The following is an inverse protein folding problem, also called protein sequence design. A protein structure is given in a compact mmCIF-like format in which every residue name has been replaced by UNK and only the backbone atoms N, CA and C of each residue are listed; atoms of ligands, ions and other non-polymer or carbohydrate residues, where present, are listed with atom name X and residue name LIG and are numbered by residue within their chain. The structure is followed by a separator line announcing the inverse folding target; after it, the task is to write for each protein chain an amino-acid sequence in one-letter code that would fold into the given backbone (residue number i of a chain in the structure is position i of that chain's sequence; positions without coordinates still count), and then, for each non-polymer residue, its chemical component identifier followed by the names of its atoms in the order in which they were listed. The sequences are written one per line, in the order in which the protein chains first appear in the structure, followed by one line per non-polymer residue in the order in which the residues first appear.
data_IF_760857003415
#
_entry.id   IF_760857003415
#
_cell.length_a   1.000
_cell.length_b   1.000
_cell.length_c   1.000
_cell.angle_alpha   90.00
_cell.angle_beta   90.00
_cell.angle_gamma   90.00
#
_symmetry.space_group_name_H-M   'P 1'
#
loop_
_entity.id
_entity.type
_entity.pdbx_description
1 polymer ?
#
# COMPACT_ATOMS: atom_id res chain seq x y z
N UNK A 1 -18.42 -47.83 -51.53
CA UNK A 1 -17.65 -48.51 -51.11
C UNK A 1 -16.47 -48.50 -50.26
N UNK A 2 -16.47 -48.29 -49.46
CA UNK A 2 -15.73 -49.33 -47.91
C UNK A 2 -14.62 -49.60 -48.37
N UNK A 3 -13.32 -49.51 -47.98
CA UNK A 3 -12.24 -50.13 -47.71
C UNK A 3 -11.55 -49.91 -46.36
N UNK A 4 -11.95 -50.73 -45.55
CA UNK A 4 -11.30 -50.84 -44.35
C UNK A 4 -9.75 -52.07 -44.30
N UNK A 5 -9.28 -51.65 -43.84
CA UNK A 5 -8.00 -52.19 -43.55
C UNK A 5 -8.05 -52.88 -42.15
N UNK A 6 -8.40 -53.94 -41.72
CA UNK A 6 -8.28 -54.94 -40.11
C UNK A 6 -6.83 -55.32 -40.35
N UNK A 7 -6.17 -54.64 -38.79
CA UNK A 7 -5.07 -55.30 -38.27
C UNK A 7 -5.56 -55.70 -36.76
N UNK A 8 -5.25 -57.22 -37.41
CA UNK A 8 -5.21 -58.41 -35.87
C UNK A 8 -3.65 -58.35 -35.17
N UNK A 9 -4.03 -59.13 -34.31
CA UNK A 9 -3.19 -59.73 -32.99
C UNK A 9 -2.26 -59.00 -31.99
N UNK A 10 -1.93 -58.35 -31.08
CA UNK A 10 -1.72 -59.95 -30.09
C UNK A 10 -1.91 -59.64 -28.69
N UNK A 11 -3.22 -60.08 -27.85
CA UNK A 11 -3.05 -60.07 -26.39
C UNK A 11 -2.13 -60.60 -25.71
N UNK A 12 -0.67 -60.16 -25.05
CA UNK A 12 -0.16 -60.73 -23.94
C UNK A 12 -0.66 -60.42 -22.50
N UNK A 13 -1.01 -61.04 -21.48
CA UNK A 13 -1.39 -60.96 -20.30
C UNK A 13 0.01 -60.94 -19.89
N UNK A 14 0.40 -59.69 -18.79
CA UNK A 14 1.53 -59.50 -17.98
C UNK A 14 0.88 -59.54 -16.77
N UNK A 15 0.90 -59.98 -15.68
CA UNK A 15 0.87 -60.20 -14.29
C UNK A 15 1.01 -58.92 -13.64
N UNK A 16 0.12 -59.10 -12.66
CA UNK A 16 0.41 -58.17 -11.39
C UNK A 16 1.46 -58.58 -10.53
N UNK A 17 2.25 -57.89 -10.92
CA UNK A 17 3.04 -57.50 -9.68
C UNK A 17 3.13 -56.41 -8.92
N UNK A 18 3.24 -56.80 -7.45
CA UNK A 18 2.91 -55.78 -7.00
C UNK A 18 4.20 -54.77 -6.87
N UNK A 19 3.51 -53.88 -6.50
CA UNK A 19 4.86 -51.91 -6.89
C UNK A 19 5.28 -52.27 -5.13
N UNK A 20 6.55 -52.10 -4.89
CA UNK A 20 7.18 -51.99 -3.44
C UNK A 20 6.72 -50.21 -3.20
N UNK A 21 5.82 -50.42 -2.40
CA UNK A 21 5.80 -49.08 -1.46
C UNK A 21 7.28 -48.07 -1.77
N UNK A 22 7.19 -47.15 -2.12
CA UNK A 22 7.90 -45.81 -2.55
C UNK A 22 8.55 -45.63 -0.64
N UNK A 23 9.83 -45.36 -0.44
CA UNK A 23 10.19 -45.39 1.05
C UNK A 23 9.56 -44.18 1.63
N UNK A 24 8.72 -44.18 2.72
CA UNK A 24 8.63 -43.03 3.02
C UNK A 24 9.27 -41.44 3.03
N UNK A 25 8.64 -40.54 2.41
CA UNK A 25 9.30 -39.19 2.55
C UNK A 25 9.01 -38.68 4.11
N UNK A 26 10.30 -38.35 4.61
CA UNK A 26 9.76 -37.74 5.94
C UNK A 26 8.90 -36.61 5.67
N UNK A 27 7.76 -36.59 6.53
CA UNK A 27 6.77 -36.16 6.63
C UNK A 27 7.43 -34.37 6.88
N UNK A 28 6.95 -33.44 6.05
CA UNK A 28 7.80 -31.94 5.99
C UNK A 28 7.32 -32.00 7.54
N UNK A 29 8.19 -31.44 8.85
CA UNK A 29 8.28 -31.45 10.55
C UNK A 29 7.07 -29.84 10.65
N UNK A 30 5.90 -30.36 10.55
CA UNK A 30 4.90 -29.06 10.71
C UNK A 30 6.00 -28.30 11.38
N UNK A 31 6.08 -26.92 10.54
CA UNK A 31 7.18 -25.61 11.14
C UNK A 31 5.98 -25.28 12.40
N UNK A 32 5.88 -25.62 13.57
CA UNK A 32 4.73 -25.01 14.31
C UNK A 32 4.96 -23.40 14.18
N UNK A 33 4.40 -22.59 13.26
CA UNK A 33 4.51 -21.15 13.15
C UNK A 33 4.32 -20.39 14.40
N UNK A 34 5.54 -20.42 15.42
CA UNK A 34 4.85 -19.51 16.57
C UNK A 34 4.77 -18.23 16.30
N UNK A 35 4.00 -17.53 16.94
CA UNK A 35 3.62 -15.84 16.79
C UNK A 35 4.77 -14.82 17.19
N UNK A 36 5.37 -15.09 17.29
CA UNK A 36 6.38 -14.64 17.73
C UNK A 36 7.51 -13.66 16.75
N UNK A 37 8.40 -12.64 17.47
CA UNK A 37 8.69 -11.66 16.46
C UNK A 37 10.10 -12.42 16.16
N UNK A 38 10.37 -12.07 14.64
CA UNK A 38 11.83 -12.61 14.87
C UNK A 38 12.83 -11.92 15.59
N UNK A 39 14.29 -12.45 16.11
CA UNK A 39 14.85 -11.59 16.36
C UNK A 39 15.58 -10.58 15.31
N UNK A 40 15.38 -10.74 14.34
CA UNK A 40 16.07 -10.12 13.73
C UNK A 40 14.97 -9.78 12.03
N UNK A 41 14.33 -8.20 11.99
CA UNK A 41 13.68 -8.10 10.93
C UNK A 41 13.76 -8.60 9.26
N UNK A 42 13.44 -8.73 8.63
CA UNK A 42 13.81 -8.77 7.06
C UNK A 42 14.54 -7.77 6.71
N UNK A 43 14.84 -7.42 5.42
CA UNK A 43 15.70 -5.97 5.60
C UNK A 43 14.34 -5.40 4.75
N UNK A 44 14.68 -3.87 4.84
CA UNK A 44 13.69 -2.83 5.00
C UNK A 44 14.62 -2.55 3.33
N UNK A 45 13.17 -2.38 2.92
CA UNK A 45 13.31 -1.76 1.09
C UNK A 45 13.04 -0.58 1.40
N UNK A 46 14.24 0.51 0.74
CA UNK A 46 13.93 1.73 0.44
C UNK A 46 12.50 2.50 0.40
N UNK A 47 12.01 1.41 -0.70
CA UNK A 47 10.58 2.03 -1.36
C UNK A 47 9.55 1.58 -0.33
N UNK A 48 10.01 1.58 0.88
CA UNK A 48 8.79 1.44 2.05
C UNK A 48 9.02 2.06 3.47
N UNK A 49 9.61 3.13 2.85
CA UNK A 49 10.24 3.98 3.94
C UNK A 49 9.34 5.04 3.98
N UNK A 50 8.76 5.83 4.55
CA UNK A 50 8.19 6.76 4.53
C UNK A 50 8.67 7.74 5.45
N UNK A 51 8.76 9.46 5.08
CA UNK A 51 9.77 10.31 5.92
C UNK A 51 8.27 10.78 6.55
N UNK A 52 9.26 10.83 8.22
CA UNK A 52 7.60 11.66 9.06
C UNK A 52 8.40 13.01 9.82
N UNK A 53 7.65 13.80 10.10
CA UNK A 53 8.47 14.89 11.01
C UNK A 53 8.31 14.49 12.72
N UNK A 54 8.88 14.29 13.14
CA UNK A 54 8.48 14.13 14.87
C UNK A 54 8.66 15.22 15.48
N UNK A 55 7.57 15.99 16.76
CA UNK A 55 7.86 16.90 17.35
C UNK A 55 7.31 16.56 18.67
N UNK A 56 7.49 17.63 19.67
CA UNK A 56 6.13 17.30 21.05
C UNK A 56 5.30 16.98 21.23
N UNK A 57 4.86 16.39 20.04
CA UNK A 57 3.25 15.78 19.59
C UNK A 57 3.02 14.92 19.28
N UNK A 58 1.93 13.95 19.39
CA UNK A 58 1.86 12.27 18.70
C UNK A 58 1.52 12.66 17.39
N UNK A 59 2.30 11.94 16.57
CA UNK A 59 1.76 12.14 15.16
C UNK A 59 1.35 10.18 14.84
N UNK A 60 0.45 10.22 14.49
CA UNK A 60 -0.35 8.76 13.85
C UNK A 60 0.48 8.64 12.53
N UNK A 61 0.60 7.43 12.30
CA UNK A 61 0.59 7.13 11.30
C UNK A 61 -0.24 4.95 11.03
N UNK A 62 -0.73 4.99 10.05
CA UNK A 62 -1.22 3.87 9.38
C UNK A 62 -0.73 3.04 8.66
N UNK A 63 -0.63 1.56 8.82
CA UNK A 63 -0.35 0.71 7.38
C UNK A 63 -0.65 -0.86 7.72
N UNK A 64 -0.85 -1.32 6.53
CA UNK A 64 -0.53 -2.80 6.66
C UNK A 64 0.87 -3.37 6.32
N UNK A 65 1.02 -4.49 7.62
CA UNK A 65 2.48 -5.10 7.70
C UNK A 65 1.79 -6.69 7.43
N UNK A 66 3.09 -7.53 6.92
CA UNK A 66 2.85 -9.40 7.20
C UNK A 66 3.80 -9.60 7.91
N UNK A 67 4.48 -10.73 7.90
CA UNK A 67 5.90 -11.40 8.12
C UNK A 67 6.97 -11.02 7.29
N UNK A 68 6.22 -10.57 5.83
CA UNK A 68 7.48 -10.48 5.17
C UNK A 68 7.04 -9.24 4.24
N UNK A 69 6.66 -8.12 5.02
CA UNK A 69 6.54 -6.78 4.27
C UNK A 69 6.08 -5.81 5.32
N UNK A 70 7.68 -5.43 6.20
CA UNK A 70 7.50 -4.30 6.58
C UNK A 70 7.76 -3.24 5.81
N UNK A 71 6.96 -1.85 7.20
CA UNK A 71 7.18 -0.26 6.74
C UNK A 71 8.27 0.25 7.09
N UNK A 72 8.46 1.17 6.94
CA UNK A 72 9.41 1.69 7.54
C UNK A 72 9.24 3.67 7.61
N UNK A 73 9.27 4.15 8.94
CA UNK A 73 8.68 5.65 9.51
C UNK A 73 10.59 5.80 9.49
N UNK A 74 11.02 6.90 8.89
CA UNK A 74 12.27 7.84 9.01
C UNK A 74 11.78 9.14 9.66
N UNK A 75 12.57 9.64 10.19
CA UNK A 75 12.31 11.08 11.25
C UNK A 75 13.87 11.13 11.80
N UNK A 76 14.26 12.51 11.50
CA UNK A 76 15.15 13.43 11.84
C UNK A 76 15.01 13.47 13.56
N UNK A 77 16.17 13.13 13.85
CA UNK A 77 16.10 13.89 15.90
C UNK A 77 17.65 14.18 15.92
N UNK A 78 17.54 14.53 17.12
CA UNK A 78 18.89 14.96 17.87
C UNK A 78 19.28 14.32 19.31
N UNK A 79 20.70 14.13 19.23
CA UNK A 79 21.10 13.69 20.84
C UNK A 79 19.68 13.51 22.20
N UNK A 80 19.72 12.89 23.22
CA UNK A 80 19.08 13.00 23.88
C UNK A 80 17.60 12.96 24.28
N UNK A 81 17.38 13.25 22.92
CA UNK A 81 15.96 12.86 23.16
C UNK A 81 14.81 11.83 23.19
N UNK A 82 13.49 11.96 23.59
CA UNK A 82 13.42 10.47 23.79
C UNK A 82 12.24 10.38 22.71
N UNK A 83 12.59 9.12 22.34
CA UNK A 83 11.25 8.58 21.37
C UNK A 83 10.26 7.44 22.13
N UNK A 84 8.96 8.30 21.76
CA UNK A 84 7.49 7.47 22.63
C UNK A 84 6.72 6.77 21.38
N UNK A 85 6.47 5.94 21.54
CA UNK A 85 5.57 5.20 20.20
C UNK A 85 4.67 4.19 21.28
N UNK A 86 3.79 4.01 20.47
CA UNK A 86 2.46 2.91 20.88
C UNK A 86 1.87 2.37 19.74
N UNK A 87 1.27 1.11 19.71
CA UNK A 87 1.00 0.36 18.60
C UNK A 87 -0.50 -0.11 18.93
N UNK A 88 -1.16 0.05 18.14
CA UNK A 88 -3.06 -0.78 18.78
C UNK A 88 -2.77 -2.15 18.98
N UNK A 89 -2.11 -3.12 18.08
CA UNK A 89 -1.77 -4.41 17.83
C UNK A 89 -0.51 -5.05 18.47
N UNK A 90 -0.37 -6.25 18.62
CA UNK A 90 0.68 -7.09 18.89
C UNK A 90 1.48 -7.20 17.35
N UNK A 91 2.55 -6.17 17.13
CA UNK A 91 3.15 -6.25 16.11
C UNK A 91 5.11 -6.36 16.59
N UNK A 92 6.05 -6.41 15.56
CA UNK A 92 7.01 -6.22 15.91
C UNK A 92 7.72 -4.89 15.34
N UNK A 93 8.26 -4.46 16.06
CA UNK A 93 8.60 -3.10 16.04
C UNK A 93 10.53 -2.72 16.49
N UNK A 94 11.52 -3.04 15.18
CA UNK A 94 12.44 -2.39 15.62
C UNK A 94 12.74 -0.83 15.43
N UNK A 95 13.48 -0.36 15.81
CA UNK A 95 14.24 0.98 15.70
C UNK A 95 15.62 1.37 15.73
N UNK A 96 16.00 2.10 14.45
CA UNK A 96 17.19 1.80 14.03
C UNK A 96 17.86 2.92 14.06
N UNK A 97 19.05 3.44 14.89
CA UNK A 97 20.15 4.55 14.80
C UNK A 97 20.43 4.96 13.41
N UNK A 98 20.99 6.33 13.15
CA UNK A 98 21.66 6.56 11.61
C UNK A 98 22.40 5.68 11.08
N UNK A 99 23.23 4.86 11.71
CA UNK A 99 24.24 3.95 11.71
C UNK A 99 23.62 2.32 11.40
N UNK A 100 22.45 2.40 11.00
CA UNK A 100 21.70 1.16 10.82
C UNK A 100 21.76 0.26 12.22
N UNK A 101 21.95 0.62 13.16
CA UNK A 101 22.22 -0.22 14.87
C UNK A 101 20.71 -0.48 15.61
N UNK A 102 20.50 -1.54 15.87
CA UNK A 102 19.49 -1.70 16.28
C UNK A 102 19.00 -0.52 17.89
N UNK A 103 18.39 -0.31 18.26
CA UNK A 103 17.92 0.49 19.18
C UNK A 103 17.10 0.27 20.29
N UNK A 104 17.65 -0.14 21.44
CA UNK A 104 17.11 -1.09 22.50
C UNK A 104 16.36 -0.12 23.86
N UNK A 105 16.76 1.31 24.00
CA UNK A 105 16.09 2.14 24.43
C UNK A 105 15.53 3.42 24.14
N UNK A 106 14.70 3.73 24.96
CA UNK A 106 13.66 5.31 24.33
C UNK A 106 14.73 6.43 24.13
N UNK A 107 15.71 6.39 24.42
CA UNK A 107 16.29 7.83 24.54
C UNK A 107 17.72 7.47 23.42
N UNK A 108 17.78 8.56 22.90
CA UNK A 108 18.16 8.67 21.50
C UNK A 108 19.66 9.00 21.80
N UNK A 109 20.93 8.14 21.18
CA UNK A 109 22.19 8.56 21.48
C UNK A 109 22.75 9.16 20.64
N UNK A 110 22.86 9.82 19.86
CA UNK A 110 23.09 10.53 18.61
C UNK A 110 22.11 11.67 17.85
N UNK A 111 22.87 12.23 16.90
CA UNK A 111 22.07 13.06 16.20
C UNK A 111 22.22 12.75 14.75
N UNK A 112 20.63 12.92 14.09
CA UNK A 112 20.55 12.01 12.68
C UNK A 112 19.19 11.61 12.30
N UNK A 113 19.35 10.94 10.87
CA UNK A 113 18.26 10.17 10.70
C UNK A 113 17.89 8.97 11.31
N UNK A 114 17.00 8.39 12.31
CA UNK A 114 16.61 7.13 12.60
C UNK A 114 15.29 6.71 12.02
N UNK A 115 15.18 5.28 11.88
CA UNK A 115 14.18 4.30 11.10
C UNK A 115 13.12 3.82 12.20
N UNK A 116 12.29 4.05 12.47
CA UNK A 116 11.29 2.67 13.25
C UNK A 116 10.64 2.08 11.84
N UNK A 117 10.98 0.79 11.90
CA UNK A 117 10.44 -0.40 11.06
C UNK A 117 9.60 -1.51 12.17
N UNK A 118 8.35 -1.46 11.19
CA UNK A 118 7.01 -2.10 11.77
C UNK A 118 7.00 -3.90 10.77
N UNK A 119 6.28 -4.86 11.19
CA UNK A 119 6.39 -6.10 10.67
C UNK A 119 4.71 -6.97 11.87
N UNK A 120 4.41 -8.03 10.82
CA UNK A 120 3.14 -8.57 11.88
C UNK A 120 4.46 -9.71 12.02
N UNK A 121 3.86 -10.55 13.29
CA UNK A 121 5.17 -11.12 13.69
C UNK A 121 4.19 -12.37 12.65
N UNK A 122 2.65 -12.63 12.54
CA UNK A 122 2.13 -14.02 11.50
C UNK A 122 0.94 -12.86 10.75
N UNK A 123 1.04 -13.55 9.68
CA UNK A 123 -0.01 -12.97 8.64
C UNK A 123 0.55 -11.68 8.72
N UNK A 124 -1.02 -11.04 8.22
CA UNK A 124 -0.63 -9.84 7.66
C UNK A 124 -1.79 -9.27 8.75
N UNK A 125 -1.50 -7.88 9.07
CA UNK A 125 -2.27 -7.15 9.94
C UNK A 125 -1.90 -5.85 9.84
N UNK A 126 -2.94 -5.17 10.06
CA UNK A 126 -3.23 -3.74 10.03
C UNK A 126 -2.18 -3.04 11.70
N UNK A 127 -1.63 -2.35 11.54
CA UNK A 127 -1.00 -1.15 12.61
C UNK A 127 -1.96 0.26 12.30
N UNK A 128 -1.97 0.59 13.55
CA UNK A 128 -1.72 2.24 14.01
C UNK A 128 -0.48 2.34 15.21
N UNK A 129 0.45 3.18 14.08
CA UNK A 129 1.74 3.33 14.52
C UNK A 129 1.37 5.43 15.39
N UNK A 130 1.42 5.49 16.75
CA UNK A 130 1.40 6.45 17.23
C UNK A 130 3.02 6.81 17.73
N UNK A 131 3.77 7.75 17.56
CA UNK A 131 4.77 8.02 17.70
C UNK A 131 4.94 9.79 18.06
N UNK A 132 5.95 10.21 18.82
CA UNK A 132 6.46 11.74 19.17
C UNK A 132 7.88 11.26 19.57
N UNK A 133 8.89 12.68 19.65
CA UNK A 133 9.73 12.91 20.36
C UNK A 133 9.68 13.96 22.00
N UNK A 134 9.77 13.39 22.89
CA UNK A 134 9.74 14.34 24.36
C UNK A 134 8.50 14.64 24.36
N UNK A 135 7.64 13.64 24.19
CA UNK A 135 6.08 13.95 24.71
C UNK A 135 5.65 13.94 26.01
N UNK A 136 5.45 15.11 26.37
CA UNK A 136 4.99 15.55 27.66
C UNK A 136 3.67 14.78 28.01
N UNK A 137 3.63 13.60 29.39
CA UNK A 137 2.44 13.74 29.96
C UNK A 137 1.58 14.47 30.04
N UNK A 138 0.79 15.28 29.16
CA UNK A 138 -0.03 15.85 29.69
C UNK A 138 -1.78 15.14 29.92
N UNK A 139 -1.88 13.74 31.13
CA UNK A 139 -2.86 13.31 30.74
C UNK A 139 -3.29 13.27 32.23
N UNK A 140 -3.68 14.00 33.02
CA UNK A 140 -4.68 14.31 34.37
C UNK A 140 -6.18 14.99 34.21
N UNK A 141 -6.62 13.58 34.33
CA UNK A 141 -8.37 13.66 34.45
C UNK A 141 -8.57 14.55 35.56
N UNK A 142 -9.43 15.29 35.44
CA UNK A 142 -10.26 15.53 36.89
C UNK A 142 -11.41 16.16 36.47
N UNK A 143 -12.70 15.44 37.09
CA UNK A 143 -14.30 15.61 36.38
C UNK A 143 -15.09 16.71 37.24
N UNK A 144 -15.88 17.62 36.88
CA UNK A 144 -16.71 18.64 38.01
C UNK A 144 -16.37 19.80 38.48
N UNK A 145 -16.88 20.64 38.08
CA UNK A 145 -18.43 21.45 38.56
C UNK A 145 -18.43 23.10 37.94
N UNK A 146 -19.04 23.45 38.02
CA UNK A 146 -19.97 24.59 36.80
C UNK A 146 -19.61 26.26 37.79
N UNK A 147 -19.53 26.96 36.68
CA UNK A 147 -20.46 27.90 36.15
C UNK A 147 -19.71 29.08 35.45
N UNK A 148 -20.47 29.55 34.95
CA UNK A 148 -20.99 31.49 34.24
C UNK A 148 -19.90 31.71 33.20
N UNK A 149 -20.24 31.91 31.93
CA UNK A 149 -20.94 32.95 31.31
C UNK A 149 -19.35 34.30 31.16
N UNK A 150 -19.02 34.21 29.75
CA UNK A 150 -19.07 35.90 29.16
C UNK A 150 -18.55 35.39 27.70
N UNK A 151 -18.97 35.89 26.23
CA UNK A 151 -18.89 35.73 25.52
C UNK A 151 -17.12 36.44 24.75
N UNK A 152 -17.09 35.81 23.91
CA UNK A 152 -16.57 36.37 22.53
C UNK A 152 -15.95 35.13 21.55
N UNK A 153 -16.48 34.64 20.63
CA UNK A 153 -16.59 33.59 19.83
C UNK A 153 -16.08 34.55 18.25
N UNK A 154 -14.50 34.38 18.04
CA UNK A 154 -13.66 34.46 16.93
C UNK A 154 -13.90 33.42 16.17
N UNK A 155 -14.46 33.20 15.34
CA UNK A 155 -14.52 31.82 14.48
C UNK A 155 -13.20 31.41 13.59
N UNK A 156 -11.88 31.95 14.15
CA UNK A 156 -10.43 31.26 13.33
C UNK A 156 -10.11 29.94 13.72
N UNK A 157 -11.53 29.00 13.19
CA UNK A 157 -11.45 27.50 13.30
C UNK A 157 -10.31 27.37 12.22
N UNK A 158 -9.34 26.98 12.75
CA UNK A 158 -8.37 26.02 12.20
C UNK A 158 -8.81 24.68 12.52
N UNK A 159 -9.75 24.32 11.68
CA UNK A 159 -10.51 22.48 12.10
C UNK A 159 -9.30 21.86 12.15
N UNK A 160 -8.89 21.03 12.65
CA UNK A 160 -8.17 19.98 12.66
C UNK A 160 -9.67 18.95 12.20
N UNK A 161 -9.33 18.01 11.48
CA UNK A 161 -10.60 17.45 10.78
C UNK A 161 -11.03 16.38 11.63
N UNK A 162 -12.46 16.79 11.68
CA UNK A 162 -13.18 16.11 12.77
C UNK A 162 -14.14 15.28 11.86
N UNK A 163 -13.26 13.49 12.49
CA UNK A 163 -13.75 12.48 12.06
C UNK A 163 -12.89 12.17 10.99
N UNK A 164 -11.62 10.81 10.59
CA UNK A 164 -11.37 10.03 9.72
C UNK A 164 -12.66 10.26 8.72
N UNK A 165 -11.52 9.90 7.57
CA UNK A 165 -12.48 9.83 6.16
C UNK A 165 -12.85 8.11 6.48
N UNK A 166 -14.36 7.92 5.68
CA UNK A 166 -14.99 6.64 5.73
C UNK A 166 -14.52 5.70 4.91
N UNK A 167 -14.76 4.16 5.10
CA UNK A 167 -14.61 3.43 4.09
C UNK A 167 -15.16 3.60 2.49
N UNK A 168 -16.20 4.53 2.35
CA UNK A 168 -16.84 4.64 1.00
C UNK A 168 -16.30 5.96 0.69
N UNK A 169 -15.77 7.21 1.14
CA UNK A 169 -15.11 8.07 0.83
C UNK A 169 -13.59 7.65 0.01
N UNK A 170 -13.51 6.57 1.05
CA UNK A 170 -11.99 6.45 0.42
C UNK A 170 -12.04 5.46 -0.65
N UNK A 171 -12.84 4.72 -0.69
CA UNK A 171 -13.48 4.10 -2.10
C UNK A 171 -13.81 5.18 -3.38
N UNK A 172 -14.23 6.35 -3.15
CA UNK A 172 -14.52 7.44 -4.25
C UNK A 172 -13.43 8.08 -4.57
N UNK A 173 -12.79 8.57 -3.76
CA UNK A 173 -11.21 8.64 -3.98
C UNK A 173 -10.47 7.86 -4.78
N UNK A 174 -10.48 6.71 -4.62
CA UNK A 174 -9.82 5.31 -5.50
C UNK A 174 -10.47 5.54 -7.36
N UNK A 175 -12.19 5.52 -6.98
CA UNK A 175 -12.76 5.48 -8.22
C UNK A 175 -12.57 7.04 -9.14
N UNK A 176 -12.17 7.87 -8.09
CA UNK A 176 -12.25 8.97 -8.89
C UNK A 176 -10.51 9.57 -9.46
N UNK A 177 -9.40 8.96 -8.78
CA UNK A 177 -8.66 8.29 -9.62
C UNK A 177 -8.78 7.54 -10.97
N UNK A 178 -9.48 6.39 -10.83
CA UNK A 178 -9.53 5.55 -12.10
C UNK A 178 -9.99 6.70 -13.07
N UNK A 179 -10.81 7.31 -13.02
CA UNK A 179 -11.50 8.64 -13.90
C UNK A 179 -10.50 9.53 -14.19
N UNK A 180 -10.14 9.67 -13.57
CA UNK A 180 -9.03 11.06 -13.75
C UNK A 180 -7.86 10.35 -14.51
N UNK A 181 -7.17 9.11 -14.63
CA UNK A 181 -6.81 8.43 -15.26
C UNK A 181 -6.57 8.52 -16.78
N UNK A 182 -8.36 8.52 -17.11
CA UNK A 182 -8.94 8.66 -18.83
C UNK A 182 -8.85 9.94 -19.04
N UNK A 183 -8.53 10.51 -18.33
CA UNK A 183 -8.05 12.28 -19.38
C UNK A 183 -6.56 12.74 -19.02
N UNK A 184 -6.32 12.34 -17.39
CA UNK A 184 -4.44 12.51 -17.13
C UNK A 184 -3.98 11.69 -18.13
N UNK A 185 -4.03 10.35 -18.61
CA UNK A 185 -2.96 9.77 -19.56
C UNK A 185 -3.56 9.30 -20.71
N UNK A 186 -4.71 9.85 -20.98
CA UNK A 186 -5.21 10.06 -22.83
C UNK A 186 -5.17 10.92 -23.44
N UNK A 187 -4.97 11.14 -24.84
CA UNK A 187 -4.83 12.53 -25.57
C UNK A 187 -6.42 13.08 -25.77
N UNK A 188 -6.45 14.29 -25.68
CA UNK A 188 -5.50 15.06 -25.05
C UNK A 188 -5.15 15.20 -23.50
N UNK A 189 -3.94 15.72 -23.08
CA UNK A 189 -3.96 15.37 -21.65
C UNK A 189 -4.26 16.74 -20.53
N UNK A 190 -4.78 16.18 -19.74
CA UNK A 190 -4.73 17.08 -18.82
C UNK A 190 -4.38 17.04 -17.36
N UNK A 191 -2.93 17.66 -17.60
CA UNK A 191 -2.03 17.69 -15.97
C UNK A 191 -2.52 18.54 -14.48
N UNK A 192 -3.63 19.21 -15.19
CA UNK A 192 -3.97 19.95 -13.95
C UNK A 192 -4.80 18.87 -12.82
N UNK A 193 -5.41 17.60 -13.26
CA UNK A 193 -5.62 16.89 -12.76
C UNK A 193 -5.39 15.97 -11.66
N UNK A 194 -3.85 15.96 -11.91
CA UNK A 194 -3.08 15.47 -11.20
C UNK A 194 -3.08 15.61 -10.00
N UNK A 195 -2.88 17.33 -9.99
CA UNK A 195 -2.56 17.50 -8.62
C UNK A 195 -3.75 17.70 -7.75
N UNK A 196 -4.66 17.76 -8.30
CA UNK A 196 -6.26 17.57 -7.91
C UNK A 196 -6.50 16.60 -7.20
N UNK A 197 -6.52 15.41 -6.83
CA UNK A 197 -6.25 13.46 -7.12
C UNK A 197 -5.45 13.07 -6.56
N UNK A 198 -3.93 13.80 -6.73
CA UNK A 198 -2.50 12.76 -6.27
C UNK A 198 -1.07 14.16 -5.43
N UNK A 199 -1.26 13.40 -4.42
CA UNK A 199 0.24 13.87 -3.69
C UNK A 199 1.19 13.16 -3.42
N UNK A 200 2.25 12.95 -3.13
CA UNK A 200 3.56 12.76 -2.71
C UNK A 200 4.30 12.16 -3.44
N UNK A 201 4.47 10.83 -3.70
CA UNK A 201 4.67 9.54 -4.53
C UNK A 201 4.21 9.39 -5.59
N UNK A 202 3.00 9.00 -5.43
CA UNK A 202 1.82 9.09 -6.60
C UNK A 202 2.12 10.22 -7.64
N UNK A 203 1.94 11.56 -7.08
CA UNK A 203 1.73 12.75 -7.74
C UNK A 203 3.20 12.79 -8.70
N UNK A 204 4.59 12.45 -8.10
CA UNK A 204 5.70 12.11 -8.66
C UNK A 204 5.83 11.66 -9.97
N UNK A 205 5.61 10.11 -9.34
CA UNK A 205 5.53 8.94 -10.59
C UNK A 205 4.70 9.24 -11.51
N UNK A 206 3.56 10.11 -11.53
CA UNK A 206 2.95 10.24 -12.72
C UNK A 206 2.97 11.34 -13.05
N UNK A 207 2.98 12.51 -12.29
CA UNK A 207 2.75 13.41 -13.40
C UNK A 207 4.24 14.52 -13.03
N UNK A 208 4.79 14.40 -12.26
CA UNK A 208 6.06 16.02 -11.97
C UNK A 208 7.68 15.48 -12.06
N UNK A 209 7.76 13.99 -12.06
CA UNK A 209 8.99 13.64 -11.65
C UNK A 209 9.90 13.87 -13.30
N UNK A 210 10.83 13.71 -13.82
CA UNK A 210 11.23 13.89 -15.23
C UNK A 210 11.47 12.33 -15.72
N UNK A 211 10.89 11.36 -15.33
CA UNK A 211 11.08 10.29 -15.62
C UNK A 211 9.06 9.53 -15.68
N UNK A 212 8.25 10.75 -15.19
CA UNK A 212 6.84 10.61 -14.74
C UNK A 212 6.54 9.80 -16.21
N UNK A 213 4.97 8.94 -15.93
CA UNK A 213 4.50 8.41 -17.08
C UNK A 213 3.57 9.60 -17.97
N UNK A 214 3.34 10.61 -17.03
CA UNK A 214 3.04 11.78 -18.44
C UNK A 214 4.19 12.23 -19.37
N UNK A 215 5.50 12.25 -18.67
CA UNK A 215 6.56 12.78 -19.51
C UNK A 215 6.74 11.86 -20.29
N UNK A 216 6.86 10.77 -20.17
CA UNK A 216 7.17 9.56 -21.12
C UNK A 216 6.38 9.36 -22.18
N UNK A 217 5.07 9.62 -21.73
CA UNK A 217 3.89 9.58 -22.83
C UNK A 217 3.99 10.31 -23.63
N UNK A 218 4.25 11.62 -23.30
CA UNK A 218 4.15 12.54 -24.51
C UNK A 218 5.73 13.06 -25.30
N UNK A 219 6.67 12.72 -24.66
CA UNK A 219 8.03 12.35 -25.14
C UNK A 219 8.08 11.63 -26.17
N UNK A 220 6.89 10.54 -26.16
CA UNK A 220 6.59 9.18 -26.88
C UNK A 220 5.98 9.19 -27.82
N UNK A 221 4.93 10.25 -27.87
CA UNK A 221 3.19 10.57 -28.73
C UNK A 221 2.98 9.47 -28.36
N UNK A 222 3.08 8.76 -26.86
CA UNK A 222 1.60 7.72 -26.88
C UNK A 222 0.85 8.37 -26.06
N UNK A 223 -0.14 7.61 -25.74
CA UNK A 223 -1.23 8.08 -25.07
C UNK A 223 -1.97 6.76 -24.42
N UNK A 224 -2.63 6.46 -22.99
CA UNK A 224 -3.36 5.36 -23.16
C UNK A 224 -4.71 5.42 -23.36
N UNK A 225 -5.81 4.75 -23.75
CA UNK A 225 -6.94 4.57 -23.59
C UNK A 225 -7.59 3.68 -22.98
N UNK A 226 -9.20 3.98 -21.90
CA UNK A 226 -9.43 3.22 -21.28
C UNK A 226 -10.64 2.19 -21.58
N UNK A 227 -11.01 1.36 -21.24
CA UNK A 227 -11.74 0.73 -21.31
C UNK A 227 -13.10 0.33 -19.94
N UNK A 228 -13.25 -0.99 -19.41
CA UNK A 228 -13.80 -1.20 -17.86
C UNK A 228 -12.52 -0.85 -16.72
N UNK A 229 -13.20 0.06 -16.30
CA UNK A 229 -12.45 0.16 -14.47
C UNK A 229 -13.18 0.45 -13.17
N UNK A 230 -13.10 -0.53 -12.72
CA UNK A 230 -13.73 -0.78 -11.33
C UNK A 230 -13.20 -0.94 -10.41
N UNK A 231 -13.86 -0.98 -8.84
CA UNK A 231 -13.62 -1.70 -7.87
C UNK A 231 -14.57 -2.64 -7.58
N UNK A 232 -13.44 -3.73 -7.52
CA UNK A 232 -14.72 -5.11 -7.31
C UNK A 232 -15.13 -5.47 -5.94
N UNK A 233 -14.01 -5.37 -5.26
CA UNK A 233 -14.27 -5.49 -3.62
C UNK A 233 -13.08 -4.53 -2.80
N UNK A 234 -13.45 -4.63 -1.75
CA UNK A 234 -13.04 -3.73 -0.40
C UNK A 234 -12.11 -5.22 0.06
N UNK A 235 -10.59 -5.10 0.27
CA UNK A 235 -10.61 -6.05 1.34
C UNK A 235 -9.89 -5.52 2.73
N UNK A 236 -9.22 -4.35 2.46
CA UNK A 236 -8.93 -3.38 3.93
C UNK A 236 -9.55 -2.64 3.88
N UNK A 237 -9.69 -1.73 5.36
CA UNK A 237 -9.77 -0.29 5.12
C UNK A 237 -9.48 0.14 6.38
N UNK A 238 -8.45 1.29 6.67
CA UNK A 238 -8.17 1.82 7.66
C UNK A 238 -8.25 3.41 7.69
N UNK A 239 -8.24 4.27 8.58
CA UNK A 239 -8.32 5.80 8.53
C UNK A 239 -8.05 6.44 10.01
N UNK A 240 -7.10 7.22 10.11
CA UNK A 240 -6.64 7.54 11.15
C UNK A 240 -5.86 9.51 11.02
N UNK A 241 -6.81 10.21 12.02
CA UNK A 241 -6.43 11.46 11.28
C UNK A 241 -6.70 11.75 9.98
N UNK A 242 -5.76 12.51 9.59
CA UNK A 242 -5.21 13.30 7.86
C UNK A 242 -4.75 11.72 6.91
N UNK A 243 -4.81 10.33 7.49
CA UNK A 243 -4.03 9.97 6.87
C UNK A 243 -5.19 8.60 6.37
N UNK A 244 -4.97 7.41 5.31
CA UNK A 244 -6.27 6.07 5.61
C UNK A 244 -5.33 5.37 4.62
N UNK A 245 -5.43 4.14 4.70
CA UNK A 245 -5.15 2.94 3.88
C UNK A 245 -6.59 2.17 3.09
N UNK A 246 -6.57 2.09 2.13
CA UNK A 246 -7.67 1.23 1.31
C UNK A 246 -6.56 0.07 0.74
N UNK A 247 -6.73 -0.77 0.58
CA UNK A 247 -6.75 -1.91 -0.23
C UNK A 247 -7.87 -2.60 -0.74
N UNK A 248 -8.03 -2.59 -2.26
CA UNK A 248 -9.24 -2.82 -3.04
C UNK A 248 -8.54 -4.17 -3.97
N UNK A 249 -9.95 -4.95 -4.27
CA UNK A 249 -9.51 -5.33 -5.74
C UNK A 249 -10.24 -4.74 -6.95
N UNK A 250 -9.69 -4.42 -7.69
CA UNK A 250 -9.96 -3.63 -8.85
C UNK A 250 -9.63 -4.20 -10.48
N UNK A 251 -10.50 -3.87 -11.66
CA UNK A 251 -10.58 -4.71 -12.55
C UNK A 251 -10.43 -3.52 -13.73
N UNK A 252 -9.18 -3.48 -14.53
CA UNK A 252 -9.12 -2.21 -15.29
C UNK A 252 -8.82 -3.00 -16.95
N UNK A 253 -9.42 -2.03 -17.48
CA UNK A 253 -9.12 -2.17 -19.23
C UNK A 253 -8.38 -1.52 -20.11
N UNK A 254 -7.03 -1.06 -20.35
CA UNK A 254 -6.71 -0.23 -21.08
C UNK A 254 -5.55 -0.75 -22.40
N UNK A 255 -5.76 0.78 -23.51
CA UNK A 255 -4.86 0.02 -24.34
C UNK A 255 -3.47 1.83 -24.68
N UNK A 256 -2.49 1.10 -24.88
CA UNK A 256 -1.17 1.63 -25.15
C UNK A 256 -1.37 2.40 -26.52
N UNK A 257 -1.45 3.46 -26.75
CA UNK A 257 -1.54 3.94 -28.36
C UNK A 257 -0.15 4.73 -28.19
N UNK A 258 0.68 4.49 -29.66
CA UNK A 258 1.76 5.18 -29.72
C UNK A 258 1.92 5.77 -31.38
N UNK A 259 2.09 6.75 -31.68
CA UNK A 259 2.18 7.14 -32.57
C UNK A 259 0.95 6.55 -34.04
N UNK A 260 -0.41 6.62 -33.08
CA UNK A 260 -1.57 6.61 -33.24
C UNK A 260 -1.93 4.42 -33.26
N UNK A 261 -0.99 3.79 -33.15
CA UNK A 261 -0.94 2.40 -33.34
C UNK A 261 -0.71 2.07 -32.22
N UNK A 262 -1.56 0.98 -31.98
CA UNK A 262 -1.54 -0.33 -30.49
C UNK A 262 -0.43 -0.52 -30.56
N UNK A 263 0.11 -0.33 -29.24
CA UNK A 263 1.03 -1.84 -28.47
C UNK A 263 0.30 -2.71 -27.90
N UNK A 264 0.42 -3.75 -28.71
CA UNK A 264 -0.13 -5.15 -27.89
C UNK A 264 0.26 -5.78 -26.78
N UNK A 265 1.46 -5.79 -26.42
CA UNK A 265 2.12 -6.21 -25.79
C UNK A 265 1.81 -5.14 -23.96
N UNK A 266 2.01 -3.62 -24.38
CA UNK A 266 1.36 -3.17 -23.14
C UNK A 266 -0.52 -2.70 -23.16
N UNK A 267 -1.07 -3.28 -24.05
CA UNK A 267 -2.74 -3.26 -24.06
C UNK A 267 -2.76 -4.48 -23.12
N UNK A 268 -3.83 -4.21 -21.86
CA UNK A 268 -3.94 -5.41 -20.91
C UNK A 268 -5.81 -5.43 -20.20
N UNK A 269 -6.25 -6.31 -20.12
CA UNK A 269 -7.39 -6.17 -19.27
C UNK A 269 -6.87 -6.94 -17.76
N UNK A 270 -7.04 -6.88 -16.69
CA UNK A 270 -6.97 -7.39 -15.93
C UNK A 270 -7.30 -6.99 -14.26
N UNK A 271 -7.66 -7.97 -13.59
CA UNK A 271 -8.12 -7.85 -11.96
C UNK A 271 -6.89 -7.99 -11.48
N UNK A 272 -6.83 -6.66 -10.51
CA UNK A 272 -5.75 -6.35 -9.39
C UNK A 272 -5.70 -6.21 -7.93
N UNK A 273 -4.92 -6.73 -6.99
CA UNK A 273 -5.53 -6.23 -5.44
C UNK A 273 -4.18 -4.93 -5.42
N UNK A 274 -4.62 -4.18 -4.88
CA UNK A 274 -4.08 -2.72 -4.98
C UNK A 274 -4.09 -2.26 -3.38
N UNK A 275 -2.61 -1.66 -3.35
CA UNK A 275 -2.95 -1.09 -2.16
C UNK A 275 -3.00 0.63 -2.54
N UNK A 276 -3.75 1.28 -1.64
CA UNK A 276 -3.83 2.71 -1.82
C UNK A 276 -3.51 3.33 -0.16
N UNK A 277 -2.52 4.45 -0.02
CA UNK A 277 -2.31 5.32 0.43
C UNK A 277 -2.96 6.67 0.40
N UNK A 278 -3.82 7.61 0.52
CA UNK A 278 -4.66 8.92 0.95
C UNK A 278 -4.41 9.40 2.30
N UNK A 279 -3.59 10.64 1.61
CA UNK A 279 -3.62 11.99 2.47
C UNK A 279 -4.90 13.27 2.12
N UNK A 280 -5.06 13.35 3.87
CA UNK A 280 -5.58 14.77 3.51
C UNK A 280 -4.79 15.98 3.12
N UNK A 281 -4.97 16.79 2.33
CA UNK A 281 -4.10 18.42 2.39
C UNK A 281 -5.12 18.92 1.46
N UNK A 282 -5.15 19.82 1.90
CA UNK A 282 -6.23 21.29 1.36
C UNK A 282 -7.36 20.95 1.21
N UNK A 283 -7.92 20.43 2.68
CA UNK A 283 -9.02 20.23 2.42
C UNK A 283 -10.13 19.44 1.46
N UNK A 284 -8.80 18.36 1.13
CA UNK A 284 -9.00 16.98 0.20
C UNK A 284 -8.55 16.01 0.53
N UNK A 285 -9.02 14.56 0.10
CA UNK A 285 -8.12 13.47 0.03
C UNK A 285 -7.94 12.92 -1.05
N UNK A 286 -6.73 13.06 -1.19
CA UNK A 286 -5.79 12.47 -2.40
C UNK A 286 -5.18 11.38 -2.24
N UNK A 287 -4.63 10.94 -3.58
CA UNK A 287 -3.57 9.76 -3.09
C UNK A 287 -2.38 10.08 -3.01
N UNK A 288 -1.43 9.77 -2.28
CA UNK A 288 -0.13 9.98 -2.03
C UNK A 288 0.74 9.05 -2.62
N UNK A 289 0.28 7.37 -2.51
CA UNK A 289 1.49 6.18 -2.86
C UNK A 289 0.01 5.18 -3.24
N UNK A 290 0.71 4.40 -4.27
CA UNK A 290 -0.15 3.38 -4.52
C UNK A 290 0.81 1.84 -4.62
N UNK A 291 0.48 0.50 -4.55
CA UNK A 291 1.10 -0.45 -5.11
C UNK A 291 0.16 -1.64 -5.52
N UNK A 292 0.62 -1.91 -6.51
CA UNK A 292 -0.06 -3.07 -7.09
C UNK A 292 0.88 -4.47 -5.97
N UNK A 293 -0.20 -5.45 -5.19
CA UNK A 293 0.50 -6.23 -4.40
C UNK A 293 0.29 -7.56 -5.25
N UNK A 294 -0.66 -7.86 -6.05
CA UNK A 294 -0.83 -9.07 -6.91
C UNK A 294 -1.88 -8.99 -8.22
N UNK A 295 -1.28 -9.13 -8.83
CA UNK A 295 -1.98 -9.80 -10.24
C UNK A 295 -3.30 -10.96 -9.87
N UNK A 296 -4.69 -10.70 -9.77
CA UNK A 296 -5.26 -11.60 -9.52
C UNK A 296 -5.72 -12.70 -10.98
N UNK A 297 -5.88 -12.10 -11.67
CA UNK A 297 -6.89 -12.30 -13.14
C UNK A 297 -6.13 -11.59 -13.82
N UNK A 298 -5.34 -12.20 -15.27
CA UNK A 298 -4.86 -11.63 -16.63
C UNK A 298 -6.10 -12.00 -17.26
N UNK A 299 -6.86 -10.94 -18.21
CA UNK A 299 -7.99 -11.35 -19.11
C UNK A 299 -7.44 -11.58 -20.77
N UNK A 300 -8.53 -12.27 -21.83
CA UNK A 300 -7.55 -11.61 -23.39
C UNK A 300 -7.55 -10.21 -23.27
N UNK A 301 -6.22 -9.82 -24.33
CA UNK A 301 -6.50 -8.07 -24.39
C UNK A 301 -7.71 -7.58 -24.91
N UNK A 302 -8.21 -6.42 -23.87
CA UNK A 302 -9.54 -5.77 -24.59
C UNK A 302 -9.75 -5.15 -25.94
N UNK A 303 -10.63 -5.26 -26.47
CA UNK A 303 -10.77 -4.62 -27.91
C UNK A 303 -9.61 -3.87 -28.08
N UNK A 304 -8.88 -3.10 -28.94
CA UNK A 304 -8.39 -2.55 -28.28
C UNK A 304 -8.58 -0.99 -29.36
N UNK A 305 -8.81 0.42 -29.15
CA UNK A 305 -8.87 1.38 -29.87
C UNK A 305 -7.63 2.36 -29.59
N UNK A 306 -7.25 2.67 -30.16
CA UNK A 306 -6.48 4.86 -30.98
C UNK A 306 -7.61 5.21 -31.84
#
# INVERSE_FOLDING_TARGET
MKKILLSFLIFTTFGLQACPNPPEHPKPKDTILSGECPEKPEKLSAKNVQQVELKSQITKESGIVSQTKSIGYAFDAQKGQKLTYKTNESVCVWVYTPDNELLNNAVLPKAGKYTIQISAPKGSTTVELAMGLDVSDSSNNTDNSSDSNSSNLNPNSNSSPSSPITQDEAVNVVKNWQQTKRRLFASPFDRNLGSEILTGKAYGINVSNSDSSMNWLQKYNAYYTYGLQQVDSIKNFIASGNQATIEVVTTEERTLCKNSRIDREKTVSDTSRVLYNLQFEQGKWKISAYDTLEQIQKFPNPRPSC
#
